data_IF_179858784779
#
_entry.id   IF_179858784779
#
_cell.length_a   1.000
_cell.length_b   1.000
_cell.length_c   1.000
_cell.angle_alpha   90.00
_cell.angle_beta   90.00
_cell.angle_gamma   90.00
#
_symmetry.space_group_name_H-M   'P 1'
#
loop_
_entity.id
_entity.type
_entity.pdbx_description
1 polymer ?
#
# COMPACT_ATOMS: atom_id res chain seq x y z
N UNK A 1 -5.88 25.28 -12.95
CA UNK A 1 -5.00 24.02 -13.15
C UNK A 1 -5.09 23.32 -14.48
N UNK A 2 -3.67 23.09 -14.91
CA UNK A 2 -3.73 22.27 -16.28
C UNK A 2 -3.74 21.09 -16.31
N UNK A 3 -4.61 20.72 -17.20
CA UNK A 3 -4.84 18.96 -17.81
C UNK A 3 -3.29 18.53 -18.02
N UNK A 4 -2.63 18.19 -16.96
CA UNK A 4 -1.51 17.23 -17.03
C UNK A 4 -1.80 15.87 -17.33
N UNK A 5 -1.19 15.32 -18.54
CA UNK A 5 -1.59 14.21 -18.89
C UNK A 5 0.11 13.69 -19.47
N UNK A 6 0.33 12.99 -18.64
CA UNK A 6 1.80 12.18 -19.14
C UNK A 6 1.74 11.29 -20.37
N UNK A 7 3.06 11.66 -21.10
CA UNK A 7 3.15 10.81 -21.80
C UNK A 7 3.56 8.93 -21.34
N UNK A 8 3.70 8.24 -22.96
CA UNK A 8 3.58 7.01 -22.62
C UNK A 8 5.19 6.95 -22.13
N UNK A 9 6.26 7.63 -22.45
CA UNK A 9 8.30 7.40 -22.00
C UNK A 9 7.77 7.59 -20.21
N UNK A 10 6.71 8.43 -20.08
CA UNK A 10 6.98 9.19 -18.62
C UNK A 10 6.33 7.89 -17.95
N UNK A 11 5.18 7.19 -18.55
CA UNK A 11 4.20 6.40 -17.78
C UNK A 11 4.99 5.21 -17.87
N UNK A 12 5.84 5.00 -19.04
CA UNK A 12 6.95 3.21 -18.69
C UNK A 12 8.09 3.45 -17.88
N UNK A 13 8.57 4.53 -17.98
CA UNK A 13 10.15 5.17 -16.91
C UNK A 13 8.71 5.39 -14.73
N UNK A 14 7.67 5.70 -15.14
CA UNK A 14 7.67 5.13 -13.67
C UNK A 14 6.89 3.69 -13.17
N UNK A 15 6.32 2.74 -14.29
CA UNK A 15 6.29 1.43 -14.17
C UNK A 15 7.87 0.73 -13.80
N UNK A 16 8.53 0.91 -14.43
CA UNK A 16 9.78 0.65 -14.34
C UNK A 16 10.41 0.88 -12.99
N UNK A 17 10.93 2.01 -12.67
CA UNK A 17 10.99 2.58 -11.23
C UNK A 17 10.40 2.04 -9.88
N UNK A 18 8.64 1.44 -9.90
CA UNK A 18 8.04 1.17 -9.12
C UNK A 18 8.58 -0.61 -9.20
N UNK A 19 8.41 -1.14 -10.34
CA UNK A 19 8.86 -2.42 -10.38
C UNK A 19 10.01 -2.69 -9.74
N UNK A 20 11.19 -2.12 -10.07
CA UNK A 20 12.45 -2.11 -9.32
C UNK A 20 12.33 -1.83 -7.99
N UNK A 21 11.74 -0.63 -7.28
CA UNK A 21 11.33 -1.11 -5.64
C UNK A 21 10.65 -1.92 -5.51
N UNK A 22 9.54 -2.51 -5.79
CA UNK A 22 9.04 -3.78 -5.56
C UNK A 22 9.75 -5.01 -5.12
N UNK A 23 10.55 -5.37 -6.24
CA UNK A 23 11.77 -6.11 -6.18
C UNK A 23 12.24 -6.57 -4.68
N UNK A 24 12.79 -5.03 -4.71
CA UNK A 24 13.59 -4.81 -3.60
C UNK A 24 13.25 -4.71 -2.02
N UNK A 25 11.92 -4.04 -1.90
CA UNK A 25 10.80 -4.48 -0.83
C UNK A 25 10.24 -5.72 -0.85
N UNK A 26 9.97 -6.60 -1.19
CA UNK A 26 9.48 -7.61 -1.32
C UNK A 26 8.08 -8.05 -1.38
N UNK A 27 7.66 -6.76 -1.95
CA UNK A 27 6.58 -6.62 -2.76
C UNK A 27 6.31 -7.17 -3.99
N UNK A 28 4.77 -7.46 -4.94
CA UNK A 28 4.60 -8.05 -5.82
C UNK A 28 3.96 -7.11 -7.11
N UNK A 29 3.69 -6.70 -7.98
CA UNK A 29 3.05 -5.63 -8.88
C UNK A 29 2.27 -6.84 -9.23
N UNK A 30 0.57 -6.25 -9.87
CA UNK A 30 0.22 -6.97 -10.92
C UNK A 30 0.34 -7.84 -11.62
N UNK A 31 0.01 -9.21 -12.25
CA UNK A 31 0.95 -9.17 -13.46
C UNK A 31 0.37 -8.63 -14.83
N UNK A 32 -0.96 -8.36 -14.49
CA UNK A 32 -1.63 -7.30 -16.22
C UNK A 32 -0.44 -6.14 -15.83
N UNK A 33 0.54 -5.81 -17.39
CA UNK A 33 1.12 -4.46 -17.10
C UNK A 33 0.67 -3.20 -17.39
N UNK A 34 -0.51 -4.06 -18.54
CA UNK A 34 -1.25 -2.61 -18.89
C UNK A 34 -2.06 -1.27 -17.67
N UNK A 35 -2.55 -2.63 -17.25
CA UNK A 35 -3.46 -2.26 -16.06
C UNK A 35 -2.88 -1.40 -14.71
N UNK A 36 -1.13 -2.02 -14.52
CA UNK A 36 -0.29 -1.24 -13.86
C UNK A 36 -0.31 -0.16 -14.17
N UNK A 37 0.03 0.01 -15.71
CA UNK A 37 1.04 1.47 -16.34
C UNK A 37 -0.26 2.60 -16.30
N UNK A 38 -1.16 1.93 -16.58
CA UNK A 38 -2.97 2.85 -16.03
C UNK A 38 -2.54 3.20 -14.68
N UNK A 39 -2.42 2.39 -13.41
CA UNK A 39 -2.54 2.77 -12.06
C UNK A 39 -1.09 3.88 -12.01
N UNK A 40 0.23 3.48 -12.77
CA UNK A 40 0.53 4.39 -12.65
C UNK A 40 0.76 6.08 -12.90
N UNK A 41 -0.15 5.95 -14.10
CA UNK A 41 -0.48 6.90 -15.08
C UNK A 41 -1.54 7.72 -14.04
N UNK A 42 -2.80 7.01 -13.26
CA UNK A 42 -3.03 7.91 -12.47
C UNK A 42 -2.48 8.74 -11.23
N UNK A 43 -1.09 7.40 -10.57
CA UNK A 43 -0.21 8.06 -9.49
C UNK A 43 0.17 9.50 -9.91
N UNK A 44 0.69 9.80 -11.06
CA UNK A 44 1.53 10.41 -12.21
C UNK A 44 1.01 11.99 -12.24
N UNK A 45 -0.33 12.03 -12.45
CA UNK A 45 -1.76 13.01 -12.50
C UNK A 45 -1.95 13.10 -11.32
N UNK A 46 -2.01 12.39 -9.81
CA UNK A 46 -2.52 12.60 -9.03
C UNK A 46 -1.48 13.35 -8.23
N UNK A 47 -0.03 12.86 -8.32
CA UNK A 47 1.54 13.81 -8.45
C UNK A 47 1.20 15.17 -8.60
N UNK A 48 0.89 15.42 -9.75
CA UNK A 48 1.08 16.78 -10.05
C UNK A 48 0.17 17.89 -9.68
N UNK A 49 -1.24 16.81 -9.59
CA UNK A 49 -2.43 17.95 -9.24
C UNK A 49 -2.29 18.16 -7.81
N UNK A 50 -2.24 17.40 -6.98
CA UNK A 50 -2.10 17.28 -5.19
C UNK A 50 -0.59 17.12 -4.52
N UNK A 51 0.04 16.83 -5.28
CA UNK A 51 2.16 17.21 -4.59
C UNK A 51 2.01 15.93 -4.03
N UNK A 52 1.38 15.07 -4.62
CA UNK A 52 1.68 13.51 -4.00
C UNK A 52 0.82 12.10 -4.17
N UNK A 53 2.01 11.51 -4.46
CA UNK A 53 1.18 10.23 -5.06
C UNK A 53 -0.24 9.77 -5.04
N UNK A 54 -1.20 10.58 -4.39
CA UNK A 54 -2.75 9.86 -4.04
C UNK A 54 -3.01 8.59 -4.83
N UNK A 55 -3.75 7.22 -4.11
CA UNK A 55 -4.27 6.62 -4.50
C UNK A 55 -4.85 6.92 -5.53
N UNK A 56 -5.09 6.43 -7.12
CA UNK A 56 -5.52 6.37 -8.31
C UNK A 56 -7.29 6.10 -8.04
N UNK A 57 -7.62 5.22 -7.26
CA UNK A 57 -8.83 4.81 -7.12
C UNK A 57 -9.26 5.16 -5.98
N UNK A 58 -9.34 5.93 -4.93
CA UNK A 58 -10.00 6.75 -3.81
C UNK A 58 -9.82 8.37 -4.54
N UNK A 59 -10.91 8.93 -4.09
CA UNK A 59 -11.13 9.86 -4.17
C UNK A 59 -10.42 11.07 -3.36
N UNK A 60 -9.44 12.11 -3.44
CA UNK A 60 -8.87 12.98 -2.85
C UNK A 60 -9.67 14.04 -2.01
N UNK A 61 -10.08 14.13 -1.14
CA UNK A 61 -11.49 15.19 -0.61
C UNK A 61 -10.63 15.37 0.36
N UNK A 62 -10.68 17.22 0.21
CA UNK A 62 -9.90 18.36 1.17
C UNK A 62 -8.75 18.31 0.97
N UNK A 63 -7.86 18.42 2.16
CA UNK A 63 -6.66 18.83 1.94
C UNK A 63 -6.05 17.52 2.28
N UNK A 64 -4.47 17.79 1.70
CA UNK A 64 -3.28 16.86 1.72
C UNK A 64 -3.08 16.31 3.30
N UNK A 65 -3.75 16.77 4.31
CA UNK A 65 -3.97 16.47 5.77
C UNK A 65 -4.21 15.47 6.03
N UNK A 66 -5.97 15.19 5.19
CA UNK A 66 -6.86 14.56 5.32
C UNK A 66 -6.67 13.24 4.81
N UNK A 67 -5.94 12.96 3.51
CA UNK A 67 -5.59 12.17 2.47
C UNK A 67 -4.31 11.59 3.01
N UNK A 68 -3.49 11.37 3.91
CA UNK A 68 -1.96 10.69 4.39
C UNK A 68 -2.80 9.26 4.21
N UNK A 69 -3.45 9.18 4.73
CA UNK A 69 -4.07 7.50 4.81
C UNK A 69 -4.04 6.58 3.40
N UNK A 70 -4.44 7.30 2.23
CA UNK A 70 -4.59 7.30 1.04
C UNK A 70 -3.48 7.42 0.02
N UNK A 71 -2.07 8.10 0.77
CA UNK A 71 -0.91 8.03 -0.17
C UNK A 71 -0.27 6.74 -0.95
N UNK A 72 0.29 6.61 -1.86
CA UNK A 72 0.74 5.25 -1.82
C UNK A 72 1.61 4.70 -2.01
N UNK A 73 2.79 3.85 -0.94
CA UNK A 73 1.25 3.18 -1.23
C UNK A 73 0.51 3.34 0.63
N UNK A 74 -0.80 2.82 0.57
CA UNK A 74 -1.35 3.41 1.71
C UNK A 74 -1.53 2.62 2.69
N UNK A 75 -2.07 3.02 3.81
CA UNK A 75 -1.84 2.26 5.19
C UNK A 75 -2.58 0.89 5.09
N UNK A 76 -3.18 1.02 4.24
CA UNK A 76 -4.68 -0.29 4.37
C UNK A 76 -3.83 -1.69 3.58
N UNK A 77 -2.46 -0.83 2.53
CA UNK A 77 -2.21 -1.86 1.65
C UNK A 77 -1.62 -3.47 2.05
N UNK A 78 -1.14 -3.48 3.64
CA UNK A 78 -0.44 -4.37 3.95
C UNK A 78 -1.62 -5.14 4.41
N UNK A 79 -2.38 -4.45 4.70
CA UNK A 79 -3.43 -5.33 5.39
C UNK A 79 -4.32 -6.49 4.29
N UNK A 80 -4.61 -5.62 3.47
CA UNK A 80 -5.56 -6.10 1.87
C UNK A 80 -5.08 -7.03 1.94
N UNK A 81 -3.32 -7.25 1.14
CA UNK A 81 -2.48 -8.15 0.67
C UNK A 81 -2.68 -9.80 1.67
N UNK A 82 -2.92 -9.26 2.76
CA UNK A 82 -2.55 -10.57 3.80
C UNK A 82 -4.15 -10.86 3.82
N UNK A 83 -5.22 -9.80 3.91
CA UNK A 83 -6.54 -10.91 3.87
C UNK A 83 -6.50 -11.24 2.25
N UNK A 84 -6.69 -10.54 1.52
CA UNK A 84 -7.21 -10.41 0.41
C UNK A 84 -6.23 -11.11 -0.88
N UNK A 85 -5.45 -10.95 -0.71
CA UNK A 85 -4.34 -11.38 -1.85
C UNK A 85 -4.26 -9.64 -2.70
N UNK A 86 -4.40 -8.90 -2.89
CA UNK A 86 -4.43 -7.58 -3.40
C UNK A 86 -4.72 -6.77 -2.31
N UNK A 87 -4.20 -4.95 -3.02
CA UNK A 87 -4.59 -4.22 -2.55
C UNK A 87 -5.85 -3.51 -3.27
N UNK A 88 -6.56 -2.42 -2.14
CA UNK A 88 -8.00 -1.66 -3.12
C UNK A 88 -7.45 -1.71 -4.67
N UNK A 89 -6.59 -0.83 -5.00
CA UNK A 89 -6.35 -0.46 -6.58
C UNK A 89 -6.26 -1.78 -7.37
N UNK A 90 -5.74 -2.81 -6.42
CA UNK A 90 -5.04 -4.21 -7.11
C UNK A 90 -3.71 -3.80 -7.99
N UNK A 91 -2.65 -2.96 -7.50
CA UNK A 91 -2.18 -2.63 -8.06
C UNK A 91 -0.99 -3.75 -7.45
N UNK A 92 -0.61 -3.60 -5.84
CA UNK A 92 0.06 -4.95 -5.24
C UNK A 92 -0.76 -6.11 -4.69
N UNK A 93 -0.15 -7.14 -5.38
CA UNK A 93 -0.68 -8.43 -5.07
C UNK A 93 0.19 -8.99 -4.15
N UNK A 94 -0.42 -10.32 -3.46
CA UNK A 94 0.53 -11.27 -2.76
C UNK A 94 0.89 -12.45 -4.20
N UNK A 95 1.92 -13.01 -3.45
CA UNK A 95 2.85 -13.51 -4.68
C UNK A 95 1.26 -15.13 -4.85
N UNK A 96 1.16 -15.62 -3.82
CA UNK A 96 -0.69 -16.90 -4.48
C UNK A 96 -1.34 -16.14 -5.64
N UNK A 97 -1.03 -14.88 -5.59
CA UNK A 97 -2.03 -13.84 -6.73
C UNK A 97 -1.55 -14.14 -7.89
N UNK A 98 0.01 -13.21 -8.04
CA UNK A 98 1.47 -13.63 -8.93
C UNK A 98 1.27 -14.92 -9.72
N UNK A 99 1.63 -16.20 -8.84
CA UNK A 99 1.62 -17.07 -9.50
C UNK A 99 0.57 -17.90 -10.12
N UNK A 100 -1.18 -17.08 -9.31
CA UNK A 100 -2.28 -17.36 -10.44
C UNK A 100 -2.95 -18.78 -9.13
N UNK A 101 -2.36 -18.67 -8.71
CA UNK A 101 -2.82 -20.04 -7.09
C UNK A 101 -3.98 -19.79 -6.71
N UNK A 102 -4.27 -17.92 -6.67
CA UNK A 102 -5.45 -17.65 -6.11
C UNK A 102 -5.62 -16.37 -7.21
N UNK A 103 -7.28 -16.43 -7.52
CA UNK A 103 -7.51 -15.65 -8.42
C UNK A 103 -7.82 -14.00 -7.78
N UNK A 104 -7.47 -12.94 -8.48
CA UNK A 104 -8.01 -11.57 -8.31
C UNK A 104 -9.21 -11.35 -7.80
N UNK A 105 -9.84 -10.53 -6.90
CA UNK A 105 -10.79 -10.39 -6.35
C UNK A 105 -11.07 -9.09 -5.98
N UNK A 106 -12.42 -8.30 -6.40
CA UNK A 106 -12.70 -7.43 -5.83
C UNK A 106 -12.64 -7.15 -3.98
N UNK A 107 -12.19 -6.08 -3.94
CA UNK A 107 -11.99 -5.93 -2.06
C UNK A 107 -13.00 -5.02 -1.65
N UNK A 108 -13.63 -5.12 -0.20
CA UNK A 108 -13.98 -3.68 0.11
C UNK A 108 -12.82 -2.41 0.17
N UNK A 109 -13.75 -1.40 0.57
CA UNK A 109 -12.75 -0.42 0.37
C UNK A 109 -12.44 -0.15 2.23
N UNK A 110 -11.54 -0.62 2.88
CA UNK A 110 -11.14 -0.59 3.93
C UNK A 110 -11.29 1.33 4.64
N UNK A 111 -11.51 2.40 4.07
CA UNK A 111 -11.41 3.54 4.36
C UNK A 111 -12.62 3.84 4.87
N UNK A 112 -13.54 3.68 4.00
CA UNK A 112 -14.95 3.72 4.00
C UNK A 112 -16.12 2.50 4.79
N UNK A 113 -15.02 1.16 5.46
CA UNK A 113 -16.18 0.21 5.66
C UNK A 113 -15.99 0.01 7.22
N UNK A 114 -15.42 1.30 7.65
CA UNK A 114 -15.57 1.78 8.90
C UNK A 114 -16.04 2.81 9.22
N UNK A 115 -17.58 2.62 8.83
CA UNK A 115 -18.58 3.78 9.72
C UNK A 115 -18.84 3.56 11.01
N UNK A 116 -17.62 4.13 12.22
CA UNK A 116 -17.60 3.81 13.66
C UNK A 116 -16.53 3.69 13.94
N UNK A 117 -15.15 4.87 14.48
CA UNK A 117 -14.67 4.38 15.51
C UNK A 117 -14.27 6.46 15.92
N UNK A 118 -14.77 6.67 16.80
CA UNK A 118 -14.18 8.00 17.23
C UNK A 118 -13.13 8.57 17.16
N UNK A 119 -13.28 9.68 16.40
CA UNK A 119 -12.25 10.77 16.79
C UNK A 119 -11.60 11.26 18.01
N UNK A 120 -11.20 10.18 18.66
CA UNK A 120 -10.32 10.97 19.69
C UNK A 120 -8.73 11.00 19.81
N UNK A 121 -8.54 12.26 19.05
CA UNK A 121 -6.81 12.48 19.12
C UNK A 121 -6.37 12.77 20.34
N UNK A 122 -6.61 12.33 21.47
CA UNK A 122 -6.04 12.40 23.01
C UNK A 122 -4.71 11.93 23.17
N UNK A 123 -3.80 12.71 23.63
CA UNK A 123 -2.69 12.46 23.92
C UNK A 123 -2.37 11.10 24.38
N UNK A 124 -1.35 9.87 23.56
CA UNK A 124 -1.20 8.44 23.91
C UNK A 124 -0.62 8.40 25.30
N UNK A 125 -1.64 7.45 26.11
CA UNK A 125 -1.50 7.74 26.99
C UNK A 125 -0.30 6.42 27.07
N UNK A 126 1.49 6.16 27.91
CA UNK A 126 1.73 5.22 27.26
C UNK A 126 1.71 3.96 27.72
N UNK A 127 1.57 3.39 26.70
CA UNK A 127 0.90 1.72 26.97
C UNK A 127 0.03 1.31 26.20
N UNK A 128 -0.71 2.00 25.79
CA UNK A 128 -1.89 1.78 24.26
C UNK A 128 -1.48 2.17 22.99
N UNK A 129 -1.00 1.06 22.39
CA UNK A 129 -0.55 1.49 20.67
C UNK A 129 -1.82 0.60 20.25
N UNK A 130 -2.51 1.35 19.17
CA UNK A 130 -3.66 1.13 18.07
C UNK A 130 -3.12 -0.59 17.59
N UNK A 131 -2.31 -0.57 16.98
CA UNK A 131 -2.13 -1.81 16.71
C UNK A 131 -0.58 -2.48 16.75
N UNK A 132 -0.49 -3.87 17.23
CA UNK A 132 0.65 -4.70 17.66
C UNK A 132 1.95 -4.09 16.84
N UNK A 133 2.91 -4.42 17.67
CA UNK A 133 4.11 -4.07 16.72
C UNK A 133 4.69 -5.35 16.87
N UNK A 134 5.18 -5.83 15.13
CA UNK A 134 5.86 -6.96 15.17
C UNK A 134 7.67 -6.14 14.47
N UNK A 135 8.46 -7.62 15.25
CA UNK A 135 9.55 -7.76 15.09
C UNK A 135 10.24 -8.75 13.85
N UNK A 136 11.08 -8.35 12.78
CA UNK A 136 11.67 -9.14 11.91
C UNK A 136 12.95 -9.69 12.60
N UNK A 137 12.96 -10.95 13.19
CA UNK A 137 13.73 -11.68 14.13
C UNK A 137 15.16 -11.98 12.94
N UNK A 138 15.52 -11.66 11.96
CA UNK A 138 16.63 -11.52 10.58
C UNK A 138 17.62 -10.25 10.76
N UNK A 139 16.48 -9.31 10.71
CA UNK A 139 17.31 -7.68 10.64
C UNK A 139 16.57 -6.70 11.73
N UNK A 140 15.83 -7.39 12.90
CA UNK A 140 14.96 -6.35 14.14
C UNK A 140 14.20 -5.00 13.24
N UNK A 141 13.72 -5.33 11.95
CA UNK A 141 13.01 -4.43 11.30
C UNK A 141 11.63 -4.51 12.05
N UNK A 142 10.73 -2.81 12.50
CA UNK A 142 9.64 -2.83 13.29
C UNK A 142 8.69 -2.42 12.11
N UNK A 143 7.14 -2.79 12.74
CA UNK A 143 6.40 -2.31 12.01
C UNK A 143 5.27 -2.25 12.98
N UNK A 144 4.18 -1.41 12.93
CA UNK A 144 2.70 -1.55 13.73
C UNK A 144 1.82 -1.87 12.65
N UNK A 145 1.17 -2.78 12.75
CA UNK A 145 -0.18 -2.87 11.61
C UNK A 145 -0.73 -4.38 12.18
N UNK A 146 -1.91 -4.64 11.97
CA UNK A 146 -2.84 -5.68 12.51
C UNK A 146 -1.76 -7.15 11.87
N UNK A 147 -1.13 -7.24 10.94
CA UNK A 147 -0.34 -8.84 10.39
C UNK A 147 0.69 -8.08 10.31
N UNK A 148 2.29 -9.12 10.35
CA UNK A 148 3.02 -8.53 9.66
C UNK A 148 3.23 -8.65 7.88
N UNK A 149 4.11 -8.10 7.32
CA UNK A 149 4.04 -8.04 6.05
C UNK A 149 4.43 -9.97 5.45
N UNK A 150 4.04 -9.78 4.32
CA UNK A 150 4.67 -11.53 3.70
C UNK A 150 6.25 -11.40 3.19
N UNK A 151 6.76 -10.44 3.49
CA UNK A 151 7.81 -9.70 3.11
C UNK A 151 8.42 -9.03 4.12
N UNK A 152 9.66 -9.09 4.72
CA UNK A 152 10.00 -7.87 5.27
C UNK A 152 10.75 -7.20 3.82
N UNK A 153 11.01 -5.97 3.98
CA UNK A 153 11.03 -4.88 2.92
C UNK A 153 12.19 -4.13 3.26
N UNK A 154 13.20 -4.96 4.67
CA UNK A 154 15.33 -4.81 4.77
C UNK A 154 15.29 -5.70 4.44
N UNK A 155 15.43 -7.17 4.45
CA UNK A 155 15.79 -8.31 4.10
C UNK A 155 15.54 -9.32 3.19
N UNK A 156 13.99 -9.25 3.27
CA UNK A 156 13.53 -10.28 2.19
C UNK A 156 12.59 -11.26 3.01
N UNK A 157 12.97 -11.22 4.39
CA UNK A 157 12.61 -12.92 5.45
C UNK A 157 11.10 -12.77 4.96
N UNK A 158 10.38 -13.83 4.97
CA UNK A 158 9.19 -14.39 5.32
C UNK A 158 8.33 -13.93 6.62
N UNK A 159 7.17 -13.82 6.14
CA UNK A 159 6.35 -13.14 7.74
C UNK A 159 5.95 -14.26 8.75
N UNK A 160 6.60 -15.63 8.63
CA UNK A 160 7.19 -16.30 10.25
C UNK A 160 7.98 -16.04 10.56
N UNK A 161 9.18 -15.44 9.77
CA UNK A 161 9.76 -14.85 10.76
C UNK A 161 9.53 -13.44 11.82
N UNK A 162 8.33 -12.94 11.81
CA UNK A 162 7.83 -12.14 12.75
C UNK A 162 7.68 -12.22 13.76
N UNK A 163 7.89 -11.79 15.00
CA UNK A 163 7.53 -11.99 16.24
C UNK A 163 6.83 -10.73 16.91
N UNK A 164 5.51 -11.03 17.28
CA UNK A 164 4.56 -9.40 18.30
C UNK A 164 5.79 -8.98 19.11
N UNK A 165 6.16 -7.48 19.02
CA UNK A 165 6.95 -7.84 19.78
C UNK A 165 6.83 -6.57 21.17
N UNK A 166 5.43 -5.95 20.83
CA UNK A 166 4.60 -4.85 21.56
C UNK A 166 3.06 -5.21 21.17
#
# INVERSE_FOLDING_TARGET
MTDYVPDEDTINTGYLNLNQETKKSGYFLNPDINYVKELVKGLLINKNRYGCNSCPCRLFIGDKADNKDIICPCDYRDDDISEFGCCYCALYVSKSVLSGEKDLIQIPDRRYAKKEENTDTGLIKTGNLPYPVFRCRVCGYLCSRKNPPEKCPICGASSENFEKYI
#
